data_IF_300528122495
#
_entry.id   IF_300528122495
#
_cell.length_a   1.000
_cell.length_b   1.000
_cell.length_c   1.000
_cell.angle_alpha   90.00
_cell.angle_beta   90.00
_cell.angle_gamma   90.00
#
_symmetry.space_group_name_H-M   'P 1'
#
loop_
_entity.id
_entity.type
_entity.pdbx_description
1 polymer ?
#
# COMPACT_ATOMS: atom_id res chain seq x y z
N UNK A 1 23.94 27.25 21.16
CA UNK A 1 23.99 26.26 19.65
C UNK A 1 23.00 24.91 19.54
N UNK A 2 22.07 24.63 19.38
CA UNK A 2 21.59 23.43 19.53
C UNK A 2 21.36 22.76 18.14
N UNK A 3 22.57 21.26 18.26
CA UNK A 3 22.54 20.60 17.30
C UNK A 3 21.38 19.64 17.26
N UNK A 4 20.13 20.18 16.05
CA UNK A 4 18.94 20.04 15.65
C UNK A 4 19.24 18.89 15.02
N UNK A 5 19.58 17.15 15.76
CA UNK A 5 19.98 16.20 15.17
C UNK A 5 18.44 15.88 14.10
N UNK A 6 18.69 16.63 12.92
CA UNK A 6 17.20 16.22 11.92
C UNK A 6 17.03 14.85 12.43
N UNK A 7 16.05 14.27 12.43
CA UNK A 7 15.86 12.75 12.99
C UNK A 7 15.54 12.02 11.58
N UNK A 8 17.08 11.60 11.45
CA UNK A 8 16.61 10.52 9.90
C UNK A 8 14.97 9.99 9.64
N UNK A 9 14.73 10.12 8.79
CA UNK A 9 13.48 9.74 8.24
C UNK A 9 13.27 7.88 8.61
N UNK A 10 12.38 7.85 9.53
CA UNK A 10 11.73 6.37 9.75
C UNK A 10 10.77 5.99 8.71
N UNK A 11 10.99 4.77 8.48
CA UNK A 11 10.42 3.88 7.86
C UNK A 11 9.13 3.47 8.71
N UNK A 12 8.16 3.73 8.28
CA UNK A 12 6.63 3.18 8.55
C UNK A 12 5.40 2.67 7.79
N UNK A 13 5.11 1.87 7.67
CA UNK A 13 3.61 1.08 7.08
C UNK A 13 2.39 1.67 7.54
N UNK A 14 2.17 2.14 8.68
CA UNK A 14 1.43 2.53 8.98
C UNK A 14 0.54 4.04 8.39
N UNK A 15 -0.94 3.86 8.56
CA UNK A 15 -1.82 4.64 7.60
C UNK A 15 -1.23 4.70 6.22
N UNK A 16 -0.61 3.55 5.78
CA UNK A 16 -0.01 3.89 4.04
C UNK A 16 -1.43 3.21 3.19
N UNK A 17 -1.85 1.98 3.87
CA UNK A 17 -2.67 0.84 2.86
C UNK A 17 -3.80 1.03 3.62
N UNK A 18 -5.24 1.03 2.99
CA UNK A 18 -5.50 1.61 1.39
C UNK A 18 -5.76 2.94 1.56
N UNK A 19 -4.94 3.79 1.82
CA UNK A 19 -5.42 5.08 2.01
C UNK A 19 -4.65 6.14 0.86
N UNK A 20 -3.46 6.06 1.53
CA UNK A 20 -2.07 6.63 0.21
C UNK A 20 -2.61 6.10 -1.03
N UNK A 21 -2.76 5.08 -1.38
CA UNK A 21 -3.00 4.40 -2.48
C UNK A 21 -4.89 4.98 -3.10
N UNK A 22 -5.97 4.67 -2.65
CA UNK A 22 -6.49 5.63 -3.02
C UNK A 22 -6.69 6.55 -3.12
N UNK A 23 -5.53 7.73 -2.49
CA UNK A 23 -5.97 9.15 -2.84
C UNK A 23 -5.24 9.65 -3.67
N UNK A 24 -4.35 8.56 -3.94
CA UNK A 24 -3.09 8.38 -5.37
C UNK A 24 -3.98 8.20 -7.35
N UNK A 25 -4.95 7.05 -6.71
CA UNK A 25 -6.28 6.62 -7.59
C UNK A 25 -6.90 7.52 -7.86
N UNK A 26 -7.22 8.45 -6.90
CA UNK A 26 -8.58 9.40 -7.19
C UNK A 26 -7.95 10.78 -7.63
N UNK A 27 -6.95 11.31 -7.53
CA UNK A 27 -6.18 11.92 -8.02
C UNK A 27 -5.95 12.16 -9.61
N UNK A 28 -6.34 11.15 -10.10
CA UNK A 28 -6.45 11.16 -11.98
C UNK A 28 -7.94 11.54 -12.38
N UNK A 29 -8.56 12.51 -11.51
CA UNK A 29 -9.85 12.50 -11.82
C UNK A 29 -9.95 13.97 -11.90
N UNK A 30 -9.38 14.45 -10.93
CA UNK A 30 -9.00 16.02 -11.15
C UNK A 30 -7.99 16.53 -12.05
N UNK A 31 -6.86 15.66 -13.02
CA UNK A 31 -5.93 16.05 -13.79
C UNK A 31 -6.38 17.14 -15.12
N UNK A 32 -7.20 16.73 -15.29
CA UNK A 32 -7.80 16.92 -16.80
C UNK A 32 -8.08 18.51 -16.69
N UNK A 33 -7.24 18.92 -17.72
CA UNK A 33 -7.33 20.80 -17.87
C UNK A 33 -6.96 21.55 -17.34
N UNK A 34 -6.28 21.13 -16.29
CA UNK A 34 -5.42 22.26 -14.77
C UNK A 34 -4.27 22.66 -16.12
N UNK A 35 -3.91 23.95 -14.69
CA UNK A 35 -2.19 24.62 -15.35
C UNK A 35 -1.70 23.77 -15.26
N UNK A 36 -1.77 22.90 -13.76
CA UNK A 36 -0.86 22.01 -13.63
C UNK A 36 -0.44 20.77 -14.64
N UNK A 37 -1.60 20.37 -15.19
CA UNK A 37 -1.25 19.41 -16.11
C UNK A 37 -0.53 19.70 -17.56
N UNK A 38 -0.92 20.77 -18.06
CA UNK A 38 -0.31 21.65 -19.12
C UNK A 38 1.59 21.95 -19.09
N UNK A 39 1.75 22.22 -17.71
CA UNK A 39 2.89 22.47 -17.56
C UNK A 39 3.67 20.87 -17.49
N UNK A 40 2.68 20.13 -16.98
CA UNK A 40 3.52 18.71 -17.39
C UNK A 40 3.93 18.15 -18.54
N UNK A 41 2.71 18.14 -19.60
CA UNK A 41 3.35 17.48 -20.85
C UNK A 41 4.60 17.42 -21.68
N UNK A 42 5.12 18.56 -21.67
CA UNK A 42 6.40 19.03 -21.99
C UNK A 42 7.44 17.95 -21.38
N UNK A 43 7.67 18.27 -20.26
CA UNK A 43 8.21 17.58 -18.95
C UNK A 43 8.51 16.20 -18.99
N UNK A 44 7.15 15.29 -18.78
CA UNK A 44 6.71 13.80 -18.90
C UNK A 44 7.28 13.32 -19.95
N UNK A 45 6.64 14.04 -21.48
CA UNK A 45 7.45 13.78 -22.84
C UNK A 45 8.29 13.05 -23.28
N UNK A 46 9.59 13.99 -22.66
CA UNK A 46 11.02 14.05 -22.24
C UNK A 46 11.29 13.14 -21.77
N UNK A 47 11.14 13.12 -20.33
CA UNK A 47 11.12 11.87 -19.58
C UNK A 47 11.23 10.89 -19.96
N UNK A 48 9.69 10.64 -20.57
CA UNK A 48 9.69 9.15 -21.07
C UNK A 48 9.82 8.99 -22.35
N UNK A 49 10.09 9.74 -23.07
CA UNK A 49 10.98 9.28 -24.46
C UNK A 49 12.38 9.36 -23.96
N UNK A 50 13.40 9.32 -23.10
CA UNK A 50 14.51 9.23 -22.69
C UNK A 50 14.37 7.73 -21.94
N UNK A 51 13.70 7.40 -21.20
CA UNK A 51 13.34 6.29 -19.89
C UNK A 51 12.39 5.00 -21.05
N UNK A 52 11.92 5.15 -21.77
CA UNK A 52 11.06 4.45 -22.81
C UNK A 52 11.23 4.32 -24.45
N UNK A 53 12.14 5.07 -24.48
CA UNK A 53 12.71 5.28 -26.32
C UNK A 53 11.36 4.29 -27.48
N UNK A 54 12.03 3.00 -26.76
CA UNK A 54 11.22 2.09 -28.11
C UNK A 54 9.78 1.25 -27.67
N UNK A 55 9.13 1.70 -26.98
CA UNK A 55 7.85 1.19 -25.98
C UNK A 55 6.63 1.49 -27.03
N UNK A 56 5.77 1.30 -27.12
CA UNK A 56 4.28 1.14 -27.60
C UNK A 56 3.77 2.38 -26.58
N UNK A 57 2.53 3.24 -27.07
CA UNK A 57 2.15 4.30 -26.21
C UNK A 57 1.24 3.66 -24.99
N UNK A 58 1.13 2.39 -24.79
CA UNK A 58 0.69 1.96 -23.77
C UNK A 58 1.84 1.82 -22.43
N UNK A 59 2.55 1.37 -22.67
CA UNK A 59 4.40 0.98 -22.07
C UNK A 59 4.68 2.27 -21.80
N UNK A 60 4.43 3.56 -22.39
CA UNK A 60 5.18 4.27 -22.16
C UNK A 60 5.36 4.87 -20.27
N UNK A 61 6.30 5.62 -20.17
CA UNK A 61 6.02 6.16 -18.78
C UNK A 61 5.48 7.67 -18.61
N UNK A 62 4.99 7.94 -19.62
CA UNK A 62 4.33 9.77 -19.70
C UNK A 62 3.16 9.75 -18.83
N UNK A 63 2.37 8.81 -18.48
CA UNK A 63 0.91 8.56 -17.81
C UNK A 63 1.47 8.27 -16.56
N UNK A 64 2.26 7.47 -16.08
CA UNK A 64 2.90 7.71 -14.04
C UNK A 64 3.72 8.74 -14.15
N UNK A 65 4.44 9.24 -15.37
CA UNK A 65 4.89 10.79 -14.83
C UNK A 65 3.92 11.83 -14.41
N UNK A 66 3.38 11.67 -15.06
CA UNK A 66 2.32 13.09 -15.01
C UNK A 66 0.99 12.80 -13.51
N UNK A 67 1.24 11.53 -13.32
CA UNK A 67 0.58 11.18 -12.17
C UNK A 67 1.32 11.65 -10.65
N UNK A 68 2.63 11.02 -10.66
CA UNK A 68 3.38 11.02 -10.10
C UNK A 68 3.95 12.62 -9.55
N UNK A 69 3.82 13.33 -10.47
CA UNK A 69 3.94 14.60 -10.26
C UNK A 69 3.05 15.02 -9.37
N UNK A 70 1.48 15.09 -10.31
CA UNK A 70 0.79 15.30 -9.89
C UNK A 70 0.29 14.87 -8.08
N UNK A 71 0.92 13.74 -8.13
CA UNK A 71 0.57 13.24 -6.36
C UNK A 71 1.49 14.03 -5.82
N UNK A 72 2.56 14.52 -5.78
CA UNK A 72 3.85 15.50 -5.50
C UNK A 72 3.21 16.60 -5.13
N UNK A 73 2.24 17.33 -6.10
CA UNK A 73 1.60 19.07 -6.15
C UNK A 73 0.83 18.67 -5.14
N UNK A 74 -0.07 17.82 -4.92
CA UNK A 74 -1.04 18.09 -3.65
C UNK A 74 -0.28 17.91 -2.34
N UNK A 75 0.68 16.96 -2.31
CA UNK A 75 1.35 16.82 -0.95
C UNK A 75 2.11 18.25 -0.45
N UNK A 76 2.64 19.36 -1.31
CA UNK A 76 3.56 19.84 -1.64
C UNK A 76 3.10 21.04 0.33
N UNK A 77 1.35 21.61 0.38
CA UNK A 77 1.39 22.35 1.53
C UNK A 77 0.93 20.97 2.95
N UNK A 78 0.43 20.15 2.67
CA UNK A 78 1.05 19.11 3.25
C UNK A 78 1.74 18.88 5.00
N UNK A 79 1.13 19.37 6.42
CA UNK A 79 2.11 18.97 7.12
C UNK A 79 3.09 17.48 7.20
N UNK A 80 4.44 17.93 7.77
CA UNK A 80 5.00 16.88 7.35
C UNK A 80 4.61 15.52 8.03
N UNK A 81 4.44 15.37 9.30
CA UNK A 81 4.05 14.05 10.03
C UNK A 81 2.69 13.59 9.43
N UNK A 82 1.52 14.15 8.53
CA UNK A 82 0.50 14.22 7.80
C UNK A 82 0.98 13.40 6.30
N UNK A 83 1.91 13.82 5.88
CA UNK A 83 3.08 14.09 4.46
C UNK A 83 3.65 12.64 4.40
N UNK A 84 4.34 12.57 5.68
CA UNK A 84 5.16 10.74 5.75
C UNK A 84 5.01 9.60 4.55
N UNK A 85 3.19 9.30 5.02
CA UNK A 85 3.01 8.11 4.87
C UNK A 85 2.33 8.37 3.37
N UNK A 86 2.36 9.16 2.70
CA UNK A 86 1.87 9.69 1.23
C UNK A 86 3.31 9.77 0.70
N UNK A 87 4.10 10.39 1.34
CA UNK A 87 5.76 10.38 0.85
C UNK A 87 6.18 9.03 0.57
N UNK A 88 5.77 8.15 1.31
CA UNK A 88 6.52 6.80 1.23
C UNK A 88 5.78 5.96 0.40
N UNK A 89 4.59 6.28 0.36
CA UNK A 89 3.87 5.82 -0.86
C UNK A 89 4.10 6.28 -2.15
N UNK A 90 4.33 7.46 -2.32
CA UNK A 90 4.99 8.37 -3.78
C UNK A 90 6.44 7.17 -4.26
N UNK A 91 7.57 7.07 -2.87
CA UNK A 91 8.47 6.51 -3.88
C UNK A 91 8.58 5.30 -4.24
N UNK A 92 7.48 4.62 -3.36
CA UNK A 92 7.16 3.13 -3.94
C UNK A 92 5.87 2.97 -4.98
N UNK A 93 5.62 4.23 -5.45
CA UNK A 93 4.65 3.95 -6.54
C UNK A 93 5.66 4.45 -7.84
N UNK A 94 6.90 5.11 -7.83
CA UNK A 94 7.74 6.00 -8.35
C UNK A 94 8.42 4.21 -8.92
N UNK A 95 9.27 3.60 -7.73
CA UNK A 95 9.45 2.18 -7.94
C UNK A 95 9.15 1.64 -9.07
N UNK A 96 7.50 1.29 -8.51
CA UNK A 96 6.60 0.46 -9.27
C UNK A 96 6.36 0.46 -10.43
N UNK A 97 6.12 1.93 -10.70
CA UNK A 97 5.83 1.77 -12.31
C UNK A 97 7.33 1.94 -12.78
N UNK A 98 8.34 2.66 -12.69
CA UNK A 98 9.18 2.23 -13.08
C UNK A 98 9.66 1.19 -13.60
N UNK A 99 10.10 0.35 -12.58
CA UNK A 99 10.66 -1.04 -12.96
C UNK A 99 9.17 -1.85 -13.80
N UNK A 100 7.85 -1.40 -14.08
CA UNK A 100 6.99 -2.36 -14.71
C UNK A 100 7.29 -1.55 -16.11
N UNK A 101 7.62 -0.13 -16.69
CA UNK A 101 7.83 0.14 -17.69
C UNK A 101 9.54 -0.32 -18.54
N UNK A 102 10.03 -0.11 -17.20
CA UNK A 102 11.68 -0.22 -17.82
C UNK A 102 12.28 -1.22 -16.72
N UNK A 103 12.42 -2.64 -16.95
CA UNK A 103 12.92 -3.43 -16.07
C UNK A 103 14.54 -3.02 -16.08
N UNK A 104 15.14 -2.51 -16.65
CA UNK A 104 16.45 -1.69 -16.32
C UNK A 104 16.62 -0.52 -15.60
N UNK A 105 16.26 -0.33 -14.70
CA UNK A 105 16.31 1.16 -13.77
C UNK A 105 17.73 1.42 -13.46
N UNK A 106 18.36 1.99 -14.14
CA UNK A 106 20.05 2.00 -13.30
C UNK A 106 20.07 2.36 -11.93
N UNK A 107 19.21 3.93 -12.20
CA UNK A 107 19.05 4.66 -10.39
C UNK A 107 17.49 5.28 -10.68
N UNK A 108 16.83 4.62 -9.38
CA UNK A 108 15.37 5.27 -8.88
C UNK A 108 15.95 6.78 -8.24
N UNK A 109 17.15 7.32 -7.73
CA UNK A 109 17.42 8.38 -7.21
C UNK A 109 17.27 9.54 -8.30
N UNK A 110 18.22 8.74 -9.35
CA UNK A 110 18.15 9.75 -11.08
C UNK A 110 17.34 10.02 -11.00
N UNK A 111 16.58 9.05 -11.22
CA UNK A 111 15.07 9.21 -11.83
C UNK A 111 14.21 10.20 -11.20
N UNK A 112 13.68 10.05 -10.13
CA UNK A 112 13.32 11.31 -9.16
C UNK A 112 14.20 12.10 -9.55
N UNK A 113 15.25 12.76 -8.91
CA UNK A 113 15.94 13.90 -9.42
C UNK A 113 15.50 14.61 -10.88
N UNK A 114 15.76 13.78 -11.94
CA UNK A 114 15.00 14.06 -13.50
C UNK A 114 13.65 14.59 -12.92
N UNK A 115 12.90 13.88 -13.02
CA UNK A 115 11.97 14.26 -12.42
C UNK A 115 11.75 15.85 -12.02
N UNK A 116 11.97 15.88 -10.73
CA UNK A 116 11.96 17.22 -9.79
C UNK A 116 12.56 18.16 -10.75
N UNK A 117 14.09 18.11 -11.66
CA UNK A 117 14.73 19.08 -12.27
C UNK A 117 13.70 19.60 -13.46
N UNK A 118 13.84 18.65 -14.02
CA UNK A 118 12.49 19.04 -15.26
C UNK A 118 11.26 19.73 -15.02
N UNK A 119 10.77 19.40 -14.00
CA UNK A 119 9.63 20.25 -13.14
C UNK A 119 9.71 21.34 -12.74
N UNK A 120 11.19 21.51 -12.42
CA UNK A 120 11.45 22.88 -11.49
C UNK A 120 11.83 24.39 -12.51
N UNK A 121 11.67 23.74 -14.12
CA UNK A 121 11.76 24.73 -14.87
C UNK A 121 10.68 25.07 -15.43
N UNK A 122 9.30 24.46 -14.60
CA UNK A 122 7.93 24.84 -15.56
C UNK A 122 7.69 25.79 -14.59
N UNK A 123 6.74 26.65 -15.30
CA UNK A 123 6.04 27.92 -14.68
C UNK A 123 5.03 27.27 -13.16
N UNK A 124 4.70 26.06 -12.73
CA UNK A 124 4.48 25.50 -11.49
C UNK A 124 5.43 24.95 -10.38
N UNK A 125 5.67 25.71 -9.27
CA UNK A 125 7.15 25.58 -8.51
C UNK A 125 6.40 24.45 -7.83
N UNK A 126 6.79 23.34 -7.54
CA UNK A 126 6.24 22.56 -7.13
C UNK A 126 8.03 21.98 -6.20
N UNK A 127 8.07 22.32 -4.60
CA UNK A 127 8.97 21.64 -3.69
C UNK A 127 9.39 19.78 -3.94
N UNK A 128 10.31 19.44 -3.34
CA UNK A 128 10.86 18.28 -3.37
C UNK A 128 10.26 18.40 -2.12
N UNK A 129 9.22 17.75 -2.08
CA UNK A 129 8.84 17.23 -0.29
C UNK A 129 8.93 15.69 0.27
N UNK A 130 9.40 15.42 -0.54
CA UNK A 130 9.70 13.61 -0.39
C UNK A 130 11.01 13.38 -0.66
N UNK A 131 12.25 14.17 -0.55
CA UNK A 131 12.95 13.80 -1.43
C UNK A 131 14.28 12.45 -0.05
N UNK A 132 13.43 12.76 0.93
CA UNK A 132 14.25 12.14 2.08
C UNK A 132 13.94 11.02 2.18
N UNK A 133 13.06 10.36 1.83
CA UNK A 133 12.42 9.06 1.66
C UNK A 133 13.06 8.15 0.35
N UNK A 134 13.46 8.96 -0.80
CA UNK A 134 13.97 8.09 -1.98
C UNK A 134 14.74 6.92 -1.33
N UNK A 135 16.05 7.68 -1.10
CA UNK A 135 17.19 6.33 -0.59
C UNK A 135 16.65 5.41 0.99
N UNK A 136 15.63 5.58 1.22
CA UNK A 136 15.01 4.66 2.39
C UNK A 136 14.22 3.38 1.46
N UNK A 137 13.72 3.50 0.72
CA UNK A 137 12.91 2.55 -0.48
C UNK A 137 14.02 2.04 -1.32
N UNK A 138 14.91 0.92 -0.24
CA UNK A 138 15.90 -0.25 -1.03
C UNK A 138 14.71 -0.96 -1.69
N UNK A 139 15.17 -2.35 -1.90
CA UNK A 139 15.01 -3.06 -2.45
C UNK A 139 13.96 -4.23 -1.62
N UNK A 140 14.56 -4.65 -0.50
CA UNK A 140 13.62 -4.95 0.35
C UNK A 140 12.78 -4.36 1.14
N UNK A 141 12.63 -2.88 1.10
CA UNK A 141 11.84 -2.04 1.94
C UNK A 141 10.48 -2.23 0.63
N UNK A 142 10.80 -2.34 -0.34
CA UNK A 142 10.44 -2.02 -1.53
C UNK A 142 9.43 -3.33 -2.03
N UNK A 143 9.86 -4.52 -1.87
CA UNK A 143 9.03 -5.44 -1.76
C UNK A 143 8.13 -5.80 -0.86
N UNK A 144 8.05 -5.56 0.28
CA UNK A 144 7.48 -5.54 1.67
C UNK A 144 6.37 -4.24 1.36
N UNK A 145 6.41 -2.77 0.60
CA UNK A 145 5.54 -2.22 0.35
C UNK A 145 4.53 -3.11 -0.15
N UNK A 146 5.24 -4.27 -2.04
CA UNK A 146 4.30 -4.49 -2.37
C UNK A 146 3.54 -5.56 -2.12
N UNK A 147 3.84 -6.28 -1.26
CA UNK A 147 3.52 -7.29 -0.53
C UNK A 147 1.84 -7.01 0.15
N UNK A 148 2.38 -5.60 1.17
CA UNK A 148 1.08 -4.75 1.74
C UNK A 148 -0.07 -4.52 0.58
N UNK A 149 0.57 -3.95 -0.49
CA UNK A 149 -0.54 -3.55 -1.42
C UNK A 149 -1.27 -4.79 -2.41
N UNK A 150 -0.28 -5.37 -2.25
CA UNK A 150 -1.11 -6.94 -3.22
C UNK A 150 -2.40 -7.42 -1.79
N UNK A 151 -1.90 -7.43 -0.48
CA UNK A 151 -2.77 -8.24 0.46
C UNK A 151 -4.14 -6.99 0.52
N UNK A 152 -3.70 -5.76 0.46
CA UNK A 152 -4.92 -4.63 0.54
C UNK A 152 -5.37 -4.98 -0.43
N UNK A 153 -5.09 -5.27 -2.13
CA UNK A 153 -5.69 -5.03 -2.78
C UNK A 153 -7.00 -6.46 -3.37
N UNK A 154 -6.44 -7.79 -2.71
CA UNK A 154 -7.04 -8.85 -2.17
C UNK A 154 -8.38 -8.89 -1.59
N UNK A 155 -8.01 -8.11 -0.62
CA UNK A 155 -9.13 -7.70 0.36
C UNK A 155 -10.03 -6.61 -0.12
N UNK A 156 -9.73 -5.75 -1.07
CA UNK A 156 -10.43 -5.17 -1.43
C UNK A 156 -11.30 -5.85 -2.47
N UNK A 157 -11.24 -6.64 -2.80
CA UNK A 157 -11.51 -7.64 -4.04
C UNK A 157 -12.05 -8.82 -3.50
N UNK A 158 -11.73 -8.80 -2.11
CA UNK A 158 -13.28 -9.83 -1.37
C UNK A 158 -14.46 -9.00 -1.30
N UNK A 159 -14.02 -7.73 -0.94
CA UNK A 159 -15.24 -6.60 -0.67
C UNK A 159 -16.06 -6.61 -1.69
N UNK A 160 -15.74 -6.75 -3.15
CA UNK A 160 -16.56 -5.71 -4.13
C UNK A 160 -16.75 -6.71 -4.97
N UNK A 161 -16.00 -7.79 -5.06
CA UNK A 161 -16.71 -8.88 -5.89
C UNK A 161 -17.50 -10.02 -5.30
N UNK A 162 -18.51 -10.31 -6.03
CA UNK A 162 -19.30 -11.51 -4.80
C UNK A 162 -19.06 -13.30 -5.61
N UNK A 163 -18.22 -13.20 -7.27
CA UNK A 163 -17.70 -14.43 -7.42
C UNK A 163 -16.32 -14.58 -7.01
N UNK A 164 -16.21 -15.64 -6.64
CA UNK A 164 -14.66 -16.15 -6.54
C UNK A 164 -14.16 -15.54 -5.17
N UNK A 165 -14.91 -15.24 -4.58
CA UNK A 165 -14.61 -14.71 -2.94
C UNK A 165 -13.49 -15.98 -2.28
N UNK A 166 -14.13 -17.16 -2.29
CA UNK A 166 -13.75 -17.62 -2.16
C UNK A 166 -11.17 -17.90 -2.43
N UNK A 167 -11.26 -17.43 -3.64
CA UNK A 167 -9.77 -17.31 -4.40
C UNK A 167 -9.66 -16.44 -3.42
N UNK A 168 -9.90 -14.65 -3.59
CA UNK A 168 -9.27 -13.87 -2.98
C UNK A 168 -9.22 -14.11 -1.38
N UNK A 169 -9.79 -14.94 -0.33
CA UNK A 169 -9.45 -15.43 0.56
C UNK A 169 -8.41 -16.14 0.30
N UNK A 170 -8.09 -16.89 -0.27
CA UNK A 170 -6.38 -17.72 -0.23
C UNK A 170 -5.85 -17.38 -0.79
N UNK A 171 -5.84 -15.59 -1.67
CA UNK A 171 -4.97 -14.69 -2.18
C UNK A 171 -4.77 -13.87 -0.76
N UNK A 172 -5.57 -13.32 -0.01
CA UNK A 172 -5.73 -13.17 1.30
C UNK A 172 -4.35 -13.53 2.50
N UNK A 173 -4.69 -14.92 2.53
CA UNK A 173 -3.78 -15.75 3.49
C UNK A 173 -2.39 -15.88 3.09
N UNK A 174 -2.76 -15.85 1.73
CA UNK A 174 -0.77 -16.66 1.10
C UNK A 174 -0.34 -15.44 1.04
N UNK A 175 -0.61 -14.07 0.99
CA UNK A 175 0.36 -13.29 0.76
C UNK A 175 0.63 -12.98 2.36
N UNK A 176 -0.25 -12.98 3.54
CA UNK A 176 0.13 -12.56 4.53
C UNK A 176 1.09 -13.77 5.36
N UNK A 177 0.84 -15.12 4.44
CA UNK A 177 1.66 -16.04 4.96
C UNK A 177 3.21 -15.87 4.62
N UNK A 178 3.68 -14.94 3.84
CA UNK A 178 4.56 -14.68 3.38
C UNK A 178 5.52 -13.64 4.06
N UNK A 179 4.87 -12.54 4.88
CA UNK A 179 5.23 -11.98 5.91
C UNK A 179 5.93 -12.82 7.05
N UNK A 180 5.86 -14.12 6.96
CA UNK A 180 6.31 -14.74 7.86
C UNK A 180 7.77 -15.33 7.67
N UNK A 181 8.33 -15.01 6.13
CA UNK A 181 9.87 -15.60 5.86
C UNK A 181 10.66 -13.96 5.75
N UNK A 182 9.92 -13.11 6.43
CA UNK A 182 10.73 -11.55 6.59
C UNK A 182 11.48 -11.74 7.62
N UNK A 183 12.66 -11.07 7.87
CA UNK A 183 13.45 -10.61 8.80
C UNK A 183 12.49 -9.47 9.43
N UNK A 184 11.49 -9.58 10.28
CA UNK A 184 10.84 -8.04 10.89
C UNK A 184 12.20 -7.88 11.73
N UNK A 185 12.58 -8.03 12.63
CA UNK A 185 13.51 -7.25 13.65
C UNK A 185 14.38 -6.13 12.66
N UNK A 186 14.43 -5.77 11.63
CA UNK A 186 14.97 -4.71 10.84
C UNK A 186 13.80 -3.64 10.75
N UNK A 187 12.46 -3.92 10.83
CA UNK A 187 11.56 -2.60 11.17
C UNK A 187 10.83 -2.49 12.19
N UNK A 188 11.54 -2.56 13.16
CA UNK A 188 10.82 -2.21 14.46
C UNK A 188 9.36 -2.39 14.77
N UNK A 189 9.28 -3.47 14.45
CA UNK A 189 7.73 -3.76 14.65
C UNK A 189 6.86 -3.43 14.09
N UNK A 190 7.32 -2.56 13.01
CA UNK A 190 6.14 -1.42 11.95
C UNK A 190 5.20 -2.49 11.19
N UNK A 191 5.58 -3.62 10.59
CA UNK A 191 5.16 -4.74 10.15
C UNK A 191 4.25 -5.39 10.95
N UNK A 192 4.62 -5.99 11.82
CA UNK A 192 3.33 -6.41 12.86
C UNK A 192 2.63 -5.74 13.05
N UNK A 193 2.67 -4.39 13.67
CA UNK A 193 1.58 -3.21 13.67
C UNK A 193 0.63 -3.35 12.20
N UNK A 194 1.29 -3.00 11.41
CA UNK A 194 0.39 -3.06 9.88
C UNK A 194 -0.48 -4.36 9.87
N UNK A 195 0.38 -5.37 9.92
CA UNK A 195 -0.13 -6.83 10.24
C UNK A 195 -1.53 -7.24 10.95
N UNK A 196 -1.44 -6.73 11.81
CA UNK A 196 -1.98 -6.81 13.17
C UNK A 196 -3.78 -6.05 12.49
N UNK A 197 -3.26 -4.95 12.21
CA UNK A 197 -4.46 -3.40 11.59
C UNK A 197 -5.05 -4.44 10.33
N UNK A 198 -4.27 -4.71 9.32
CA UNK A 198 -5.58 -5.98 8.61
C UNK A 198 -6.53 -7.25 9.27
N UNK A 199 -5.54 -7.43 10.28
CA UNK A 199 -6.14 -8.79 11.12
C UNK A 199 -7.26 -8.13 11.82
N UNK A 200 -7.63 -6.86 12.16
CA UNK A 200 -8.73 -6.58 12.49
C UNK A 200 -9.30 -5.83 11.81
N UNK A 201 -9.18 -5.73 10.92
CA UNK A 201 -9.90 -4.47 9.79
C UNK A 201 -10.74 -6.52 8.56
N UNK A 202 -10.17 -7.14 8.59
CA UNK A 202 -10.26 -8.34 7.77
C UNK A 202 -11.42 -9.28 8.75
N UNK A 203 -11.30 -9.62 10.22
CA UNK A 203 -12.02 -10.38 11.06
C UNK A 203 -13.41 -9.22 11.01
N UNK A 204 -13.48 -8.11 11.17
CA UNK A 204 -14.39 -7.06 11.12
C UNK A 204 -15.33 -7.72 10.00
N UNK A 205 -14.61 -7.44 8.70
CA UNK A 205 -15.37 -8.15 7.79
C UNK A 205 -15.96 -8.94 7.68
N UNK A 206 -15.50 -10.01 8.11
CA UNK A 206 -15.99 -11.89 8.19
C UNK A 206 -16.56 -12.07 9.42
N UNK A 207 -16.99 -10.90 10.31
CA UNK A 207 -17.64 -10.93 11.36
C UNK A 207 -19.31 -11.01 11.21
N UNK A 208 -18.89 -9.54 10.34
CA UNK A 208 -20.61 -8.88 9.94
C UNK A 208 -20.72 -9.63 8.60
N UNK A 209 -19.97 -10.74 7.81
CA UNK A 209 -20.60 -11.37 6.79
C UNK A 209 -21.14 -12.80 6.92
N UNK A 210 -20.32 -13.23 8.27
CA UNK A 210 -20.50 -14.64 9.17
C UNK A 210 -21.66 -15.90 9.20
N UNK A 211 -22.57 -14.83 8.08
CA UNK A 211 -23.89 -16.19 7.65
C UNK A 211 -23.61 -16.93 6.20
N UNK A 212 -22.75 -16.18 5.53
CA UNK A 212 -22.67 -16.53 4.14
C UNK A 212 -21.41 -17.65 4.27
N UNK A 213 -20.78 -17.81 4.97
CA UNK A 213 -18.89 -18.80 4.69
C UNK A 213 -19.14 -19.55 5.86
N UNK A 214 -20.77 -20.20 6.27
CA UNK A 214 -20.79 -21.22 7.60
C UNK A 214 -20.25 -22.74 7.11
N UNK A 215 -20.24 -23.28 5.88
CA UNK A 215 -19.95 -24.56 5.74
C UNK A 215 -18.35 -24.17 5.13
N UNK A 216 -17.68 -23.68 5.25
CA UNK A 216 -16.51 -23.54 4.48
C UNK A 216 -15.27 -22.94 5.67
N UNK A 217 -15.70 -22.40 6.86
CA UNK A 217 -14.75 -22.53 7.69
C UNK A 217 -14.37 -23.93 8.19
N UNK A 218 -14.92 -24.67 7.50
CA UNK A 218 -14.39 -26.25 7.92
C UNK A 218 -13.05 -26.41 6.91
N UNK A 219 -12.99 -26.23 5.78
CA UNK A 219 -12.20 -26.39 4.57
C UNK A 219 -10.93 -25.55 4.61
N UNK A 220 -11.46 -24.30 4.89
CA UNK A 220 -10.38 -23.32 5.10
C UNK A 220 -9.57 -24.00 6.65
N UNK A 221 -9.83 -24.20 8.06
CA UNK A 221 -9.21 -25.19 8.86
C UNK A 221 -8.71 -26.33 8.48
N UNK A 222 -9.09 -27.19 7.65
CA UNK A 222 -8.43 -28.33 7.48
C UNK A 222 -7.20 -28.08 6.56
N UNK A 223 -7.32 -26.96 5.62
CA UNK A 223 -6.31 -26.44 4.77
C UNK A 223 -5.30 -25.67 5.28
N UNK A 224 -5.63 -25.57 6.46
CA UNK A 224 -4.30 -24.46 7.80
C UNK A 224 -3.91 -25.73 8.59
N UNK A 225 -5.08 -26.41 9.00
CA UNK A 225 -3.86 -27.70 10.14
C UNK A 225 -2.67 -28.30 9.26
N UNK A 226 -2.79 -27.86 7.98
CA UNK A 226 -1.31 -28.85 7.19
C UNK A 226 -0.28 -28.57 7.12
N UNK A 227 0.18 -27.00 7.49
CA UNK A 227 1.31 -26.89 7.75
C UNK A 227 1.82 -25.10 8.57
N UNK A 228 2.18 -26.25 10.03
CA UNK A 228 3.16 -25.59 11.02
C UNK A 228 2.37 -25.00 12.28
N UNK A 229 3.29 -25.40 13.24
CA UNK A 229 2.73 -24.53 15.12
C UNK A 229 2.48 -23.47 15.38
N UNK A 230 3.18 -22.45 14.22
CA UNK A 230 2.75 -21.05 14.44
C UNK A 230 1.96 -20.43 13.77
N UNK A 231 1.09 -21.32 12.59
CA UNK A 231 -0.32 -21.00 12.31
C UNK A 231 -1.40 -21.46 13.55
N UNK A 232 -0.52 -22.61 14.19
CA UNK A 232 -2.24 -22.61 15.12
C UNK A 232 -2.10 -21.94 16.22
N UNK A 233 -1.12 -20.73 16.81
CA UNK A 233 -1.34 -19.56 16.79
C UNK A 233 -2.05 -18.30 16.62
N UNK A 234 -1.88 -18.52 15.60
CA UNK A 234 -2.74 -17.02 14.50
C UNK A 234 -4.02 -17.58 14.85
N UNK A 235 -4.67 -19.13 13.92
CA UNK A 235 -5.72 -19.47 14.24
C UNK A 235 -6.55 -19.21 15.80
N UNK A 236 -5.85 -19.88 16.56
CA UNK A 236 -6.50 -19.74 18.11
C UNK A 236 -6.78 -17.96 18.12
N UNK A 237 -6.12 -17.19 18.03
CA UNK A 237 -6.50 -16.16 18.31
C UNK A 237 -7.55 -15.40 17.51
N UNK A 238 -7.54 -15.95 16.16
CA UNK A 238 -8.87 -16.00 15.39
C UNK A 238 -9.97 -16.75 15.83
N UNK A 239 -9.77 -17.72 16.48
CA UNK A 239 -11.06 -18.32 17.02
C UNK A 239 -11.41 -17.84 18.63
N UNK A 240 -10.51 -16.96 19.25
CA UNK A 240 -11.00 -17.20 20.76
C UNK A 240 -11.83 -15.89 20.34
N UNK A 241 -11.23 -14.90 19.24
CA UNK A 241 -12.39 -13.66 19.47
C UNK A 241 -13.92 -14.09 18.95
N UNK A 242 -14.02 -15.12 18.08
CA UNK A 242 -15.10 -15.63 17.99
C UNK A 242 -16.01 -16.25 18.79
N UNK A 243 -15.56 -16.86 19.69
CA UNK A 243 -15.95 -17.72 21.08
C UNK A 243 -16.27 -16.47 21.91
N UNK A 244 -15.32 -15.57 22.20
CA UNK A 244 -15.70 -14.59 22.96
C UNK A 244 -17.53 -13.62 22.65
N UNK A 245 -17.61 -13.64 20.94
CA UNK A 245 -18.19 -12.78 20.27
C UNK A 245 -19.94 -13.62 20.48
N UNK A 246 -19.66 -14.55 20.61
CA UNK A 246 -20.68 -15.85 20.32
C UNK A 246 -21.43 -15.89 21.87
N UNK A 247 -20.63 -15.68 22.76
CA UNK A 247 -21.27 -16.12 24.32
C UNK A 247 -21.28 -14.57 24.69
N UNK A 248 -20.76 -13.46 24.25
CA UNK A 248 -21.70 -12.00 24.59
C UNK A 248 -22.90 -11.74 23.78
N UNK A 249 -23.09 -12.65 22.36
CA UNK A 249 -24.48 -12.01 21.86
C UNK A 249 -25.26 -13.40 22.53
N UNK A 250 -25.18 -14.28 22.92
CA UNK A 250 -25.91 -15.21 23.45
C UNK A 250 -26.60 -14.18 25.35
N UNK A 251 -25.22 -14.10 25.60
CA UNK A 251 -25.65 -13.39 27.11
C UNK A 251 -26.60 -11.75 26.62
N UNK A 252 -26.58 -11.41 25.51
CA UNK A 252 -27.41 -10.17 25.13
C UNK A 252 -28.63 -10.72 25.20
N UNK A 253 -28.67 -12.00 24.32
CA UNK A 253 -30.03 -12.22 23.85
C UNK A 253 -31.11 -12.97 24.74
N UNK A 254 -30.23 -13.30 26.08
CA UNK A 254 -30.73 -13.96 27.61
C UNK A 254 -31.28 -12.97 28.40
N UNK A 255 -30.27 -11.99 28.22
CA UNK A 255 -30.66 -10.89 29.48
C UNK A 255 -31.94 -9.74 29.11
N UNK A 256 -32.02 -10.03 27.65
CA UNK A 256 -33.23 -9.08 27.22
C UNK A 256 -34.57 -9.92 27.05
N UNK A 257 -34.80 -11.11 27.16
CA UNK A 257 -36.09 -11.58 27.79
C UNK A 257 -36.79 -11.96 29.56
N UNK A 258 -36.03 -11.11 30.15
CA UNK A 258 -36.47 -10.56 31.33
C UNK A 258 -36.76 -9.22 31.81
#
# INVERSE_FOLDING_TARGET
MGNTQVSKAQLSFKDIFPRCKTYYNSITYNMNGGRVQIALKGPCNDISAEFTPDKYVYNVFYVPCEKLYFYLHELKNMKEDTRKPYCNFYIYELKREARNKSPKVNSFDDLHKKLIDAYSKTGVRIPDVCKEYVSIMNDDVYEIFKMFDELYDHFKSLKHVRQNREQYVKLCVQTYEKFSEIDKTKFNNTIDEELDRFKREFNSYYTAYGSYLRPRKRKLKNMWNTKNKKHYELMNLFEQSHKNIIQNKHNILYNSVD
#
